data_IF_891651194293
#
_entry.id   IF_891651194293
#
_cell.length_a   1.000
_cell.length_b   1.000
_cell.length_c   1.000
_cell.angle_alpha   90.00
_cell.angle_beta   90.00
_cell.angle_gamma   90.00
#
_symmetry.space_group_name_H-M   'P 1'
#
loop_
_entity.id
_entity.type
_entity.pdbx_description
1 polymer ?
#
# COMPACT_ATOMS: atom_id res chain seq x y z
N UNK A 1 -3.46 10.46 6.92
CA UNK A 1 -3.60 11.93 5.69
C UNK A 1 -2.10 12.47 6.10
N UNK A 2 -2.09 14.32 6.47
CA UNK A 2 -1.12 14.84 6.24
C UNK A 2 0.42 14.72 6.77
N UNK A 3 0.36 13.85 8.18
CA UNK A 3 1.36 13.76 8.78
C UNK A 3 1.82 12.20 7.97
N UNK A 4 1.43 11.85 7.23
CA UNK A 4 1.95 10.74 6.33
C UNK A 4 2.30 11.66 4.36
N UNK A 5 2.45 13.02 4.82
CA UNK A 5 2.61 13.67 3.35
C UNK A 5 1.32 13.32 2.52
N UNK A 6 0.20 12.79 2.65
CA UNK A 6 -0.60 12.75 1.71
C UNK A 6 -1.58 13.89 1.70
N UNK A 7 -2.27 14.22 0.44
CA UNK A 7 -2.69 15.54 0.39
C UNK A 7 -4.27 15.30 0.79
N UNK A 8 -4.86 16.06 1.43
CA UNK A 8 -6.21 15.15 1.90
C UNK A 8 -7.09 15.76 1.38
N UNK A 9 -6.96 16.85 0.44
CA UNK A 9 -8.54 16.89 -0.80
C UNK A 9 -8.07 16.22 -2.26
N UNK A 10 -6.83 15.44 -2.35
CA UNK A 10 -6.66 14.48 -3.25
C UNK A 10 -7.59 13.04 -3.04
N UNK A 11 -7.22 12.89 -1.55
CA UNK A 11 -7.82 11.70 -1.15
C UNK A 11 -7.16 10.30 -1.12
N UNK A 12 -6.16 10.41 -2.44
CA UNK A 12 -5.51 9.07 -3.14
C UNK A 12 -3.89 10.12 -2.81
N UNK A 13 -2.83 8.87 -3.22
CA UNK A 13 -1.56 9.47 -3.08
C UNK A 13 -0.89 8.28 -4.26
N UNK A 14 -0.04 8.63 -5.24
CA UNK A 14 0.67 7.71 -6.36
C UNK A 14 1.90 7.56 -5.40
N UNK A 15 2.16 7.96 -4.79
CA UNK A 15 3.86 7.45 -3.84
C UNK A 15 3.62 6.38 -2.75
N UNK A 16 4.58 5.79 -2.99
CA UNK A 16 4.45 4.41 -1.82
C UNK A 16 4.60 4.30 -0.81
N UNK A 17 5.35 5.36 -0.38
CA UNK A 17 5.87 5.75 0.47
C UNK A 17 4.49 6.08 1.79
N UNK A 18 3.88 7.48 1.14
CA UNK A 18 3.06 7.84 1.61
C UNK A 18 1.70 6.63 2.39
N UNK A 19 1.45 6.21 0.90
CA UNK A 19 0.74 4.60 1.29
C UNK A 19 0.58 3.95 2.43
N UNK A 20 1.89 3.26 2.43
CA UNK A 20 3.06 2.68 3.46
C UNK A 20 2.41 2.94 4.77
N UNK A 21 2.32 4.36 4.92
CA UNK A 21 2.66 4.94 6.41
C UNK A 21 1.23 5.38 6.35
N UNK A 22 0.22 5.40 5.26
CA UNK A 22 -1.43 5.31 5.75
C UNK A 22 -1.92 3.96 6.11
N UNK A 23 -1.23 2.99 5.62
CA UNK A 23 -1.72 1.55 5.98
C UNK A 23 -1.10 1.33 7.61
N UNK A 24 0.09 1.51 7.82
CA UNK A 24 0.78 1.70 9.16
C UNK A 24 -0.34 2.35 10.11
N UNK A 25 -1.09 3.21 9.81
CA UNK A 25 -2.03 3.92 10.63
C UNK A 25 -3.38 3.28 10.74
N UNK A 26 -3.27 2.00 9.76
CA UNK A 26 -5.33 1.37 10.16
C UNK A 26 -5.88 2.08 8.93
N UNK A 27 -5.58 2.63 7.98
CA UNK A 27 -5.98 3.02 6.77
C UNK A 27 -5.87 2.14 5.73
N UNK A 28 -6.76 1.18 5.94
CA UNK A 28 -6.88 0.22 4.83
C UNK A 28 -8.71 0.58 4.42
N UNK A 29 -8.94 0.97 3.18
CA UNK A 29 -9.75 1.29 2.31
C UNK A 29 -10.47 -0.33 2.16
N UNK A 30 -11.25 -0.60 1.73
CA UNK A 30 -11.66 -1.59 1.09
C UNK A 30 -11.01 -2.36 0.02
N UNK A 31 -10.21 -2.07 -0.18
CA UNK A 31 -9.33 -2.23 -1.39
C UNK A 31 -7.83 -2.97 -0.90
N UNK A 32 -8.01 -3.42 0.45
CA UNK A 32 -6.65 -4.21 0.80
C UNK A 32 -5.52 -3.22 1.04
N UNK A 33 -4.72 -4.12 1.34
CA UNK A 33 -2.85 -4.01 1.51
C UNK A 33 -2.69 -3.11 0.16
N UNK A 34 -1.83 -1.92 0.05
CA UNK A 34 -1.33 -1.04 -0.66
C UNK A 34 -0.34 -2.32 -1.50
N UNK A 35 -0.02 -3.29 -1.10
CA UNK A 35 1.07 -3.63 -1.42
C UNK A 35 0.57 -4.93 -2.24
N UNK A 36 -1.08 -4.91 -2.72
CA UNK A 36 -1.28 -5.55 -3.17
C UNK A 36 -2.26 -5.45 -4.24
N UNK A 37 -2.10 -3.41 -4.53
CA UNK A 37 -2.14 -3.28 -5.55
C UNK A 37 -1.03 -3.70 -6.92
N UNK A 38 -1.49 -3.60 -7.84
CA UNK A 38 -0.71 -3.93 -9.24
C UNK A 38 -0.08 -3.21 -9.50
N UNK A 39 0.04 -1.57 -9.38
CA UNK A 39 1.23 -0.51 -9.88
C UNK A 39 2.42 -0.48 -9.01
N UNK A 40 2.25 -0.97 -7.52
CA UNK A 40 3.51 -1.13 -6.79
C UNK A 40 4.05 -2.51 -6.62
N UNK A 41 3.19 -3.62 -7.02
CA UNK A 41 3.29 -5.10 -6.75
C UNK A 41 4.94 -5.17 -7.19
N UNK A 42 5.56 -4.93 -7.96
CA UNK A 42 7.15 -5.31 -8.16
C UNK A 42 8.25 -4.05 -6.98
N UNK A 43 7.19 -3.51 -6.72
CA UNK A 43 8.32 -2.49 -5.39
C UNK A 43 9.07 -3.29 -5.09
N UNK A 44 10.45 -3.16 -4.40
CA UNK A 44 11.04 -4.59 -3.41
C UNK A 44 10.63 -3.76 -2.44
N UNK A 45 10.26 -2.78 -1.18
CA UNK A 45 9.37 -2.57 -0.34
C UNK A 45 8.22 -3.05 -0.12
N UNK A 46 7.58 -3.78 -1.22
CA UNK A 46 6.42 -4.12 -1.41
C UNK A 46 6.38 -5.72 -1.10
N UNK A 47 7.62 -6.31 -1.65
CA UNK A 47 7.82 -7.27 -1.94
C UNK A 47 8.38 -7.97 -0.31
N UNK A 48 9.50 -7.22 0.06
CA UNK A 48 9.11 -7.17 1.39
C UNK A 48 8.31 -7.15 2.50
N UNK A 49 7.47 -6.49 2.64
CA UNK A 49 5.87 -6.32 3.12
C UNK A 49 5.25 -7.50 2.90
N UNK A 50 5.28 -7.96 1.92
CA UNK A 50 4.34 -9.30 1.36
C UNK A 50 5.27 -10.05 1.77
N UNK A 51 6.25 -10.19 1.75
CA UNK A 51 6.93 -11.78 2.03
C UNK A 51 7.21 -11.56 4.05
N UNK A 52 6.26 -10.74 4.59
CA UNK A 52 6.19 -11.08 6.35
C UNK A 52 4.38 -10.64 6.38
N UNK A 53 3.74 -10.60 5.52
CA UNK A 53 2.55 -10.03 6.34
C UNK A 53 1.80 -10.75 5.17
N UNK A 54 2.31 -11.44 4.33
CA UNK A 54 1.00 -11.68 3.12
C UNK A 54 1.52 -13.21 2.68
N UNK A 55 1.05 -13.67 1.51
CA UNK A 55 1.99 -14.91 0.49
C UNK A 55 2.23 -13.99 -0.58
N UNK A 56 3.77 -14.34 -0.58
CA UNK A 56 4.33 -13.73 -1.64
C UNK A 56 4.38 -13.53 -3.02
N UNK A 57 3.66 -14.51 -3.40
CA UNK A 57 3.25 -15.18 -5.05
C UNK A 57 1.92 -15.41 -5.04
N UNK A 58 1.05 -14.89 -4.20
CA UNK A 58 -0.53 -15.04 -4.75
C UNK A 58 -0.69 -13.66 -5.19
N UNK A 59 -0.97 -13.36 -6.46
CA UNK A 59 -1.44 -12.07 -7.39
C UNK A 59 -3.60 -12.00 -6.44
N UNK A 60 -3.88 -11.49 -5.94
CA UNK A 60 -4.86 -10.59 -5.27
C UNK A 60 -6.03 -10.77 -6.32
N UNK A 61 -5.77 -10.23 -8.01
CA UNK A 61 -6.78 -9.79 -8.60
C UNK A 61 -6.92 -10.73 -9.89
N UNK A 62 -6.09 -11.89 -9.41
CA UNK A 62 -6.84 -13.16 -10.52
C UNK A 62 -6.86 -12.10 -12.52
#
# INVERSE_FOLDING_TARGET
>A
MRACGMDPVLGESDKLKVNLCMEKKGWYLEQGPVCEEKDVWNEPECIKWRAKHSKPDVKPWG
#
